data_IF_103727850591
#
_entry.id   IF_103727850591
#
_cell.length_a   1.000
_cell.length_b   1.000
_cell.length_c   1.000
_cell.angle_alpha   90.00
_cell.angle_beta   90.00
_cell.angle_gamma   90.00
#
_symmetry.space_group_name_H-M   'P 1'
#
loop_
_entity.id
_entity.type
_entity.pdbx_description
1 polymer ?
#
# COMPACT_ATOMS: atom_id res chain seq x y z
N UNK A 1 -10.08 10.93 7.28
CA UNK A 1 -8.77 9.93 7.64
C UNK A 1 -8.22 10.19 8.50
N UNK A 2 -7.83 8.92 8.68
CA UNK A 2 -7.06 8.93 9.63
C UNK A 2 -5.06 8.91 9.48
N UNK A 3 -5.22 8.86 8.29
CA UNK A 3 -3.46 8.77 7.64
C UNK A 3 -2.78 7.37 8.77
N UNK A 4 -3.63 6.31 8.64
CA UNK A 4 -3.04 5.48 9.51
C UNK A 4 -3.76 4.28 9.05
N UNK A 5 -3.14 3.28 8.94
CA UNK A 5 -3.36 1.68 8.78
C UNK A 5 -3.96 0.90 10.12
N UNK A 6 -4.96 0.50 9.96
CA UNK A 6 -5.73 -0.46 11.48
C UNK A 6 -5.88 -1.67 11.37
N UNK A 7 -5.61 -2.53 11.63
CA UNK A 7 -5.68 -3.95 12.01
C UNK A 7 -6.79 -4.22 12.78
N UNK A 8 -7.86 -4.74 12.85
CA UNK A 8 -8.92 -5.16 13.83
C UNK A 8 -8.84 -6.63 13.83
N UNK A 9 -8.85 -7.32 14.91
CA UNK A 9 -8.51 -8.77 15.51
C UNK A 9 -10.27 -9.19 15.79
N UNK A 10 -10.32 -10.37 15.53
CA UNK A 10 -12.09 -10.91 15.42
C UNK A 10 -12.42 -11.00 16.93
N UNK A 11 -11.95 -10.45 17.77
CA UNK A 11 -12.57 -9.67 19.20
C UNK A 11 -12.60 -8.16 19.02
N UNK A 12 -12.33 -7.85 18.64
CA UNK A 12 -12.82 -6.16 17.87
C UNK A 12 -11.48 -5.48 18.45
N UNK A 13 -10.54 -5.78 18.93
CA UNK A 13 -9.36 -5.28 19.41
C UNK A 13 -8.71 -4.57 17.46
N UNK A 14 -8.43 -3.65 17.95
CA UNK A 14 -7.87 -2.45 17.00
C UNK A 14 -6.21 -2.07 17.36
N UNK A 15 -5.92 -1.95 16.05
CA UNK A 15 -4.18 -1.81 16.46
C UNK A 15 -3.53 -1.00 15.39
N UNK A 16 -3.20 -0.08 15.31
CA UNK A 16 -2.04 0.52 14.14
C UNK A 16 -1.20 -0.01 13.71
N UNK A 17 -1.05 -0.55 12.11
CA UNK A 17 0.33 -1.19 12.28
C UNK A 17 0.88 -0.75 11.06
N UNK A 18 0.89 0.60 10.40
CA UNK A 18 1.35 1.09 9.27
C UNK A 18 0.94 3.00 9.74
N UNK A 19 1.79 4.37 9.67
CA UNK A 19 1.40 5.45 9.34
C UNK A 19 1.36 5.62 11.10
N UNK A 20 1.71 7.20 11.01
CA UNK A 20 2.03 8.50 11.92
C UNK A 20 0.80 9.17 12.45
N UNK A 21 -0.50 9.02 11.32
CA UNK A 21 -1.58 9.63 11.86
C UNK A 21 -1.94 10.76 11.27
N UNK A 22 -0.52 11.18 10.26
CA UNK A 22 -0.55 12.93 9.94
C UNK A 22 -0.46 12.82 8.42
N UNK A 23 -1.26 13.57 7.81
CA UNK A 23 -0.58 14.03 6.69
C UNK A 23 0.36 14.45 6.25
N UNK A 24 1.62 13.85 5.30
CA UNK A 24 2.38 14.32 4.78
C UNK A 24 2.29 15.21 3.32
N UNK A 25 3.30 15.85 2.59
CA UNK A 25 3.09 16.86 1.44
C UNK A 25 3.68 15.26 0.34
N UNK A 26 4.09 14.42 0.90
CA UNK A 26 4.95 13.02 0.30
C UNK A 26 4.89 11.83 0.97
N UNK A 27 4.32 11.24 0.29
CA UNK A 27 4.35 9.81 0.52
C UNK A 27 6.16 9.65 1.83
N UNK A 28 6.05 8.45 2.43
CA UNK A 28 7.42 8.30 3.45
C UNK A 28 7.32 6.86 3.36
N UNK A 29 8.00 5.83 3.39
CA UNK A 29 7.83 4.90 4.21
C UNK A 29 8.49 3.95 5.21
N UNK A 30 8.70 4.64 5.81
CA UNK A 30 9.05 5.31 7.50
C UNK A 30 10.27 4.40 7.53
N UNK A 31 10.61 3.94 8.98
CA UNK A 31 12.25 3.51 9.28
C UNK A 31 11.77 2.07 8.72
N UNK A 32 12.77 1.33 8.24
CA UNK A 32 12.67 -0.33 8.48
C UNK A 32 12.13 -0.85 10.02
N UNK A 33 11.87 -1.72 9.77
CA UNK A 33 10.93 -2.19 11.18
C UNK A 33 10.13 -1.54 11.94
N UNK A 34 9.82 0.14 11.70
CA UNK A 34 8.96 0.78 12.03
C UNK A 34 8.06 1.07 11.11
N UNK A 35 6.88 0.57 10.57
CA UNK A 35 6.32 1.46 9.82
C UNK A 35 5.17 2.26 9.86
N UNK A 36 5.33 2.36 11.64
CA UNK A 36 4.45 3.50 12.27
C UNK A 36 5.08 4.66 12.16
N UNK A 37 6.16 5.04 11.90
CA UNK A 37 6.59 6.31 11.36
C UNK A 37 6.43 6.87 10.22
N UNK A 38 5.75 5.76 8.99
CA UNK A 38 5.46 5.74 7.31
C UNK A 38 4.36 6.88 7.56
N UNK A 39 4.13 7.65 6.50
CA UNK A 39 3.56 9.00 5.53
C UNK A 39 2.71 7.94 4.62
N UNK A 40 1.28 7.42 5.25
CA UNK A 40 0.26 6.90 4.69
C UNK A 40 -0.78 7.48 4.40
N UNK A 41 -1.82 7.57 3.34
CA UNK A 41 -2.60 8.10 3.00
C UNK A 41 -3.85 7.45 3.22
N UNK A 42 -4.98 7.77 2.52
CA UNK A 42 -6.23 7.15 1.93
C UNK A 42 -6.23 5.93 1.75
N UNK A 43 -6.35 4.53 2.24
CA UNK A 43 -6.45 3.77 1.53
C UNK A 43 -7.45 2.83 0.84
N UNK A 44 -7.57 2.74 -0.11
CA UNK A 44 -9.02 2.05 -0.79
C UNK A 44 -9.43 0.43 -0.86
N UNK A 45 -7.95 0.28 -1.02
CA UNK A 45 -7.68 -1.18 -1.31
C UNK A 45 -6.63 -1.73 -0.54
N UNK A 46 -6.86 -3.33 -0.28
CA UNK A 46 -5.88 -3.69 0.47
C UNK A 46 -6.35 -4.79 -0.11
N UNK A 47 -5.22 -6.13 -0.42
CA UNK A 47 -4.94 -7.22 -0.64
C UNK A 47 -3.99 -8.39 0.10
N UNK A 48 -4.65 -8.90 1.09
CA UNK A 48 -3.67 -10.39 1.37
C UNK A 48 -2.97 -11.21 0.98
N UNK A 49 -1.64 -10.89 0.43
CA UNK A 49 -0.88 -12.01 -0.38
C UNK A 49 -0.43 -13.58 0.65
N UNK A 50 -0.75 -14.04 -0.15
CA UNK A 50 -0.22 -15.58 0.27
C UNK A 50 0.95 -15.84 0.91
N UNK A 51 1.95 -14.72 0.46
CA UNK A 51 2.95 -14.80 1.17
C UNK A 51 3.02 -14.14 2.67
N UNK A 52 1.88 -13.26 2.75
CA UNK A 52 1.94 -13.07 4.47
C UNK A 52 1.80 -11.35 4.01
N UNK A 53 2.19 -10.87 3.40
CA UNK A 53 2.29 -9.25 2.64
C UNK A 53 1.30 -9.14 2.69
N UNK A 54 0.62 -7.35 3.25
CA UNK A 54 -0.59 -6.95 2.85
C UNK A 54 -0.02 -5.65 1.79
N UNK A 55 -0.80 -5.97 0.46
CA UNK A 55 -0.36 -4.51 -0.55
C UNK A 55 -1.47 -3.90 -0.63
N UNK A 56 -1.55 -2.46 -1.21
CA UNK A 56 -2.31 -1.63 -0.43
C UNK A 56 -1.94 -0.32 -1.73
N UNK A 57 -3.30 -0.01 -2.19
CA UNK A 57 -3.07 1.32 -2.41
C UNK A 57 -3.74 2.66 -2.10
N UNK A 58 -2.61 3.17 -1.91
CA UNK A 58 -2.53 4.40 -1.23
C UNK A 58 -2.81 5.69 -2.68
N UNK A 59 -4.47 6.35 -2.24
CA UNK A 59 -4.65 7.18 -3.13
C UNK A 59 -4.38 8.57 -2.78
N UNK A 60 -4.13 8.68 -1.89
CA UNK A 60 -3.78 9.89 -1.64
C UNK A 60 -2.83 10.26 -2.46
N UNK A 61 -1.72 9.57 -2.14
CA UNK A 61 -0.02 9.79 -2.44
C UNK A 61 0.15 8.93 -4.04
N UNK A 62 -1.11 8.37 -4.35
CA UNK A 62 -1.06 7.90 -6.19
C UNK A 62 0.45 6.72 -6.50
N UNK A 63 0.23 5.87 -5.46
CA UNK A 63 0.99 4.77 -5.42
C UNK A 63 0.76 3.50 -4.76
N UNK A 64 0.98 2.28 -4.94
CA UNK A 64 0.91 0.91 -4.28
C UNK A 64 1.80 0.97 -3.55
N UNK A 65 1.76 -0.17 -2.78
CA UNK A 65 2.53 -0.02 -1.25
C UNK A 65 2.57 -1.44 -0.66
N UNK A 66 3.60 -2.18 0.09
CA UNK A 66 3.61 -3.32 0.65
C UNK A 66 3.66 -3.27 1.60
N UNK A 67 3.43 -3.95 2.82
CA UNK A 67 3.94 -4.27 4.12
C UNK A 67 3.89 -5.68 4.63
N UNK A 68 5.70 -5.38 4.47
CA UNK A 68 5.78 -7.20 4.98
C UNK A 68 6.05 -6.93 6.54
N UNK A 69 5.31 -8.18 6.87
CA UNK A 69 5.10 -8.34 8.76
C UNK A 69 6.80 -8.48 8.77
N UNK A 70 6.95 -8.09 10.18
CA UNK A 70 8.25 -9.35 10.81
C UNK A 70 7.70 -10.51 11.11
N UNK A 71 9.45 -11.22 11.64
CA UNK A 71 9.47 -12.63 11.99
C UNK A 71 8.45 -13.76 12.74
N UNK A 72 7.77 -12.55 13.16
CA UNK A 72 6.44 -13.12 14.02
C UNK A 72 5.06 -12.89 13.37
N UNK A 73 5.55 -11.85 12.90
CA UNK A 73 3.83 -12.29 11.69
C UNK A 73 3.09 -10.96 12.13
N UNK A 74 4.17 -9.95 12.99
CA UNK A 74 3.57 -8.27 13.53
C UNK A 74 3.63 -7.49 12.14
N UNK A 75 2.66 -6.93 11.55
CA UNK A 75 2.76 -5.93 10.33
C UNK A 75 3.66 -4.72 11.84
N UNK A 76 3.14 -4.19 12.69
CA UNK A 76 3.47 -2.99 13.65
C UNK A 76 4.76 -2.79 12.98
N UNK A 77 5.48 -4.06 13.29
CA UNK A 77 7.08 -4.28 13.44
C UNK A 77 8.09 -3.87 12.06
N UNK A 78 7.01 -4.68 11.14
CA UNK A 78 7.33 -4.80 9.54
C UNK A 78 8.29 -3.76 8.97
N UNK A 79 8.29 -3.90 7.69
CA UNK A 79 8.56 -2.84 6.96
C UNK A 79 7.36 -2.73 5.63
N UNK A 80 7.06 -1.14 5.48
CA UNK A 80 6.87 -0.95 4.62
C UNK A 80 7.46 -0.09 3.49
N UNK A 81 7.14 -0.54 2.32
CA UNK A 81 7.78 -0.19 1.08
C UNK A 81 6.71 0.09 -0.27
N UNK A 82 7.31 1.49 -0.94
CA UNK A 82 6.34 2.10 -1.70
C UNK A 82 6.88 1.01 -3.72
N UNK A 83 6.29 -0.18 -3.96
CA UNK A 83 6.48 -0.95 -5.04
C UNK A 83 6.27 -0.44 -6.65
N UNK A 84 4.81 0.60 -6.77
CA UNK A 84 4.80 0.96 -8.02
C UNK A 84 4.08 2.22 -7.89
N UNK A 85 4.22 3.39 -8.65
CA UNK A 85 3.73 4.57 -8.70
C UNK A 85 5.27 5.39 -8.08
N UNK A 86 5.16 6.82 -8.38
CA UNK A 86 6.32 7.75 -8.41
C UNK A 86 5.57 9.22 -7.28
N UNK A 87 4.28 8.53 -7.02
CA UNK A 87 3.98 9.79 -6.44
C UNK A 87 3.19 11.09 -6.20
N UNK A 88 3.20 10.89 -8.39
CA UNK A 88 2.49 12.10 -8.77
C UNK A 88 1.39 11.19 -9.60
N UNK A 89 0.13 12.05 -9.87
CA UNK A 89 -0.50 11.94 -10.19
C UNK A 89 -1.19 11.54 -12.00
N UNK A 90 -1.07 10.67 -12.29
CA UNK A 90 -1.18 10.14 -14.34
C UNK A 90 -1.37 8.70 -14.12
N UNK A 91 -1.09 8.15 -15.54
CA UNK A 91 -1.52 6.77 -15.93
C UNK A 91 -0.16 6.28 -16.82
N UNK A 92 0.78 6.83 -16.82
CA UNK A 92 2.32 6.04 -17.59
C UNK A 92 2.48 4.80 -16.96
N UNK A 93 2.57 4.08 -17.83
CA UNK A 93 3.18 2.26 -17.82
C UNK A 93 4.75 2.92 -17.73
N UNK A 94 5.43 2.08 -16.75
CA UNK A 94 6.62 1.72 -16.07
C UNK A 94 6.92 1.11 -15.31
N UNK A 95 8.66 1.06 -15.16
CA UNK A 95 8.94 -0.30 -13.83
C UNK A 95 9.22 0.64 -12.59
N UNK A 96 8.23 -0.50 -11.77
CA UNK A 96 8.06 0.26 -10.20
C UNK A 96 7.79 1.75 -9.85
N UNK A 97 8.71 2.46 -9.43
CA UNK A 97 8.20 3.75 -8.81
C UNK A 97 8.38 4.41 -10.07
N UNK A 98 8.17 4.46 -11.64
CA UNK A 98 8.32 5.32 -12.83
C UNK A 98 7.25 4.96 -13.11
N UNK A 99 6.78 3.90 -13.00
CA UNK A 99 4.95 4.48 -13.15
C UNK A 99 4.15 5.30 -12.48
N UNK A 100 3.36 5.76 -12.87
CA UNK A 100 2.14 6.56 -12.40
C UNK A 100 0.89 6.33 -12.33
N UNK A 101 0.37 6.58 -11.23
CA UNK A 101 -1.25 6.11 -10.68
C UNK A 101 -2.04 7.38 -10.57
N UNK A 102 -3.62 7.45 -10.84
CA UNK A 102 -4.07 8.66 -10.14
C UNK A 102 -5.25 8.25 -9.54
N UNK A 103 -5.48 8.37 -7.80
CA UNK A 103 -6.16 7.75 -7.37
C UNK A 103 -6.77 6.61 -7.32
N UNK A 104 -5.41 5.29 -7.03
CA UNK A 104 -5.82 4.03 -7.22
C UNK A 104 -6.74 3.63 -6.18
N UNK A 105 -7.27 2.39 -6.42
CA UNK A 105 -9.06 2.26 -5.74
C UNK A 105 -8.46 0.93 -5.64
N UNK A 106 -9.35 -0.32 -6.19
CA UNK A 106 -9.51 -1.64 -5.76
C UNK A 106 -8.09 -2.41 -6.41
N UNK A 107 -7.29 -3.01 -5.57
CA UNK A 107 -6.63 -4.00 -6.01
C UNK A 107 -6.33 -5.77 -5.42
N UNK A 108 -6.40 -6.50 -6.24
CA UNK A 108 -6.48 -8.02 -6.20
C UNK A 108 -5.12 -8.10 -6.92
N UNK A 109 -4.67 -9.44 -5.89
CA UNK A 109 -3.28 -10.15 -6.20
C UNK A 109 -3.42 -11.57 -6.80
N UNK A 110 -2.66 -12.05 -7.31
CA UNK A 110 -2.63 -13.57 -7.99
C UNK A 110 -2.07 -14.75 -6.66
N UNK A 111 -2.51 -15.85 -6.76
CA UNK A 111 -2.02 -16.06 -5.60
C UNK A 111 -0.81 -16.61 -5.75
N UNK A 112 0.05 -16.53 -6.35
CA UNK A 112 1.93 -16.92 -6.72
C UNK A 112 2.29 -15.11 -6.47
N UNK A 113 1.38 -14.20 -6.03
CA UNK A 113 1.51 -12.87 -5.56
C UNK A 113 2.70 -12.13 -6.43
N UNK A 114 2.76 -12.67 -7.59
CA UNK A 114 3.47 -12.04 -8.64
C UNK A 114 2.82 -11.24 -9.82
N UNK A 115 1.62 -11.08 -9.53
CA UNK A 115 0.77 -9.93 -10.46
C UNK A 115 -0.33 -9.64 -9.48
N UNK A 116 -0.52 -8.45 -9.86
CA UNK A 116 -1.33 -7.51 -9.06
C UNK A 116 -2.41 -7.27 -10.11
N UNK A 117 -3.03 -6.42 -9.99
CA UNK A 117 -4.58 -5.95 -10.92
C UNK A 117 -5.27 -4.68 -10.17
N UNK A 118 -4.68 -3.56 -10.49
CA UNK A 118 -5.24 -2.28 -9.60
C UNK A 118 -6.22 -1.79 -10.51
N UNK A 119 -7.73 -1.33 -10.49
CA UNK A 119 -8.81 -0.44 -10.55
C UNK A 119 -8.36 1.14 -10.18
N UNK A 120 -8.25 1.90 -11.64
CA UNK A 120 -7.81 3.86 -11.03
C UNK A 120 -9.38 4.24 -11.16
N UNK A 121 -9.68 5.08 -10.02
CA UNK A 121 -10.89 5.47 -9.93
C UNK A 121 -10.83 6.64 -11.27
N UNK A 122 -9.97 7.03 -11.51
CA UNK A 122 -10.25 8.21 -12.18
C UNK A 122 -9.92 7.95 -13.57
N UNK A 123 -9.20 7.17 -14.03
CA UNK A 123 -8.53 7.06 -14.95
C UNK A 123 -8.93 6.32 -15.98
N UNK A 124 -10.16 5.31 -15.15
CA UNK A 124 -11.14 4.30 -15.72
C UNK A 124 -10.20 3.38 -16.32
N UNK A 125 -9.24 2.72 -16.03
CA UNK A 125 -8.11 1.74 -16.61
C UNK A 125 -8.17 0.66 -15.28
N UNK A 126 -7.99 -0.21 -15.73
CA UNK A 126 -7.67 -1.72 -14.91
C UNK A 126 -5.98 -1.63 -15.46
N UNK A 127 -5.05 -1.89 -14.38
CA UNK A 127 -3.76 -1.60 -15.08
C UNK A 127 -3.36 -3.41 -14.23
N UNK A 128 -1.62 -3.83 -14.62
CA UNK A 128 -1.41 -4.66 -14.45
C UNK A 128 -0.47 -4.43 -13.96
N UNK A 129 0.31 -4.89 -12.74
CA UNK A 129 1.72 -4.99 -12.09
C UNK A 129 2.14 -6.20 -12.07
N UNK A 130 3.13 -6.02 -12.32
CA UNK A 130 4.34 -7.39 -12.29
C UNK A 130 5.18 -7.41 -10.96
N UNK A 131 4.60 -7.67 -9.83
CA UNK A 131 5.40 -7.81 -8.61
C UNK A 131 6.45 -8.93 -8.39
N UNK A 132 7.67 -8.24 -7.88
CA UNK A 132 9.01 -8.94 -7.95
C UNK A 132 8.96 -9.73 -6.04
#
# INVERSE_FOLDING_TARGET
SSYAMIQISPDGTQKTIAGDGVKGQEYYDGEPGNPLTAKVGATFGVAAGSDGCLYISDNTYNCIRKLTPDTNGDYSKGTLETIAGSGKAGFADGKGLKATFNQPYEIIISEDCKTMYVAGSVNYLIRRITVK
#
